data_IF_109434156426
#
_entry.id   IF_109434156426
#
_cell.length_a   1.000
_cell.length_b   1.000
_cell.length_c   1.000
_cell.angle_alpha   90.00
_cell.angle_beta   90.00
_cell.angle_gamma   90.00
#
_symmetry.space_group_name_H-M   'P 1'
#
loop_
_entity.id
_entity.type
_entity.pdbx_description
1 polymer ?
#
# COMPACT_ATOMS: atom_id res chain seq x y z
N UNK A 1 -21.00 -3.92 -15.97
CA UNK A 1 -19.95 -3.60 -15.52
C UNK A 1 -19.77 -2.59 -14.02
N UNK A 2 -20.89 -1.82 -13.93
CA UNK A 2 -20.62 -1.53 -11.67
C UNK A 2 -20.53 -2.86 -11.14
N UNK A 3 -20.91 -3.73 -11.20
CA UNK A 3 -20.89 -4.83 -10.25
C UNK A 3 -19.12 -5.45 -10.49
N UNK A 4 -18.53 -5.33 -11.26
CA UNK A 4 -17.07 -5.73 -11.21
C UNK A 4 -15.96 -4.71 -10.57
N UNK A 5 -16.37 -3.34 -11.10
CA UNK A 5 -15.99 -2.64 -9.85
C UNK A 5 -15.77 -2.52 -8.87
N UNK A 6 -17.19 -2.98 -8.22
CA UNK A 6 -17.73 -2.60 -6.68
C UNK A 6 -17.37 -4.06 -6.43
N UNK A 7 -16.77 -5.20 -7.22
CA UNK A 7 -16.39 -5.99 -6.13
C UNK A 7 -13.75 -6.35 -6.71
N UNK A 8 -13.62 -5.35 -7.29
CA UNK A 8 -12.32 -5.02 -7.09
C UNK A 8 -12.10 -4.19 -5.87
N UNK A 9 -12.61 -3.30 -5.87
CA UNK A 9 -12.74 -2.34 -4.52
C UNK A 9 -13.12 -2.70 -3.23
N UNK A 10 -14.34 -3.49 -3.49
CA UNK A 10 -14.45 -4.77 -2.42
C UNK A 10 -13.30 -5.64 -1.64
N UNK A 11 -12.73 -5.97 -2.25
CA UNK A 11 -11.36 -7.43 -2.59
C UNK A 11 -10.10 -6.26 -1.49
N UNK A 12 -10.20 -4.74 -2.64
CA UNK A 12 -8.69 -3.97 -2.01
C UNK A 12 -8.97 -3.63 -0.50
N UNK A 13 -10.73 -3.07 -0.22
CA UNK A 13 -10.47 -2.94 1.12
C UNK A 13 -10.61 -3.73 1.94
N UNK A 14 -11.08 -5.03 2.00
CA UNK A 14 -11.02 -6.08 3.01
C UNK A 14 -9.82 -6.83 3.01
N UNK A 15 -8.70 -6.69 1.82
CA UNK A 15 -7.36 -7.08 1.95
C UNK A 15 -6.56 -6.08 2.64
N UNK A 16 -6.53 -4.86 2.62
CA UNK A 16 -5.89 -3.86 3.56
C UNK A 16 -6.43 -4.05 4.89
N UNK A 17 -7.53 -3.89 5.11
CA UNK A 17 -8.49 -4.13 7.04
C UNK A 17 -8.33 -5.43 7.29
N UNK A 18 -8.06 -6.62 6.54
CA UNK A 18 -7.69 -8.02 7.16
C UNK A 18 -6.24 -8.35 7.66
N UNK A 19 -5.38 -7.67 6.94
CA UNK A 19 -4.35 -7.43 6.93
C UNK A 19 -3.91 -6.50 8.34
N UNK A 20 -4.48 -5.23 8.55
CA UNK A 20 -4.33 -4.43 9.91
C UNK A 20 -5.24 -5.32 11.32
N UNK A 21 -5.67 -6.10 10.89
CA UNK A 21 -6.45 -6.51 12.07
C UNK A 21 -5.95 -8.06 12.42
N UNK A 22 -5.02 -9.07 11.39
CA UNK A 22 -4.08 -9.57 11.54
C UNK A 22 -2.92 -9.61 12.68
N UNK A 23 -2.21 -8.25 11.61
CA UNK A 23 -1.15 -8.16 12.55
C UNK A 23 -1.07 -7.02 13.88
N UNK A 24 -2.57 -6.78 14.62
CA UNK A 24 -3.35 -6.48 15.80
C UNK A 24 -3.37 -7.51 16.46
N UNK A 25 -4.34 -8.80 15.81
CA UNK A 25 -4.48 -9.82 16.56
C UNK A 25 -2.83 -10.73 16.85
N UNK A 26 -1.97 -10.54 15.48
CA UNK A 26 -0.57 -11.25 16.21
C UNK A 26 -0.20 -10.89 17.36
N UNK A 27 -0.28 -9.64 17.01
CA UNK A 27 0.17 -8.44 18.40
C UNK A 27 -0.03 -8.77 20.00
N UNK A 28 -1.11 -9.01 20.06
CA UNK A 28 -2.25 -9.61 21.37
C UNK A 28 -1.48 -10.84 21.40
N UNK A 29 -1.76 -11.65 20.45
CA UNK A 29 -1.23 -13.05 21.00
C UNK A 29 0.58 -12.97 21.54
N UNK A 30 1.30 -12.26 20.93
CA UNK A 30 2.82 -12.33 21.21
C UNK A 30 3.15 -11.55 22.62
N UNK A 31 1.79 -10.20 23.02
CA UNK A 31 2.06 -9.64 24.26
C UNK A 31 1.10 -10.76 25.46
N UNK A 32 0.39 -11.47 24.98
CA UNK A 32 -0.04 -12.45 26.11
C UNK A 32 0.68 -13.87 26.29
N UNK A 33 1.06 -14.29 25.25
CA UNK A 33 2.63 -14.94 25.40
C UNK A 33 3.46 -14.81 26.54
N UNK A 34 3.88 -13.54 26.18
CA UNK A 34 5.12 -12.96 27.00
C UNK A 34 4.83 -12.70 28.21
N UNK A 35 3.57 -12.45 28.84
CA UNK A 35 2.26 -12.50 30.16
C UNK A 35 2.09 -13.89 30.50
N UNK A 36 2.10 -15.12 29.60
CA UNK A 36 2.05 -16.42 30.54
C UNK A 36 3.16 -16.86 31.07
N UNK A 37 4.40 -16.43 30.57
CA UNK A 37 5.51 -16.92 30.87
C UNK A 37 6.08 -16.60 32.39
N UNK A 38 6.00 -18.14 33.28
CA UNK A 38 5.88 -18.55 34.75
C UNK A 38 5.87 -17.41 35.65
N UNK A 39 5.11 -16.27 36.83
CA UNK A 39 5.27 -15.76 37.94
C UNK A 39 4.53 -14.25 37.25
N UNK A 40 4.09 -14.42 35.99
CA UNK A 40 3.49 -12.59 35.84
C UNK A 40 1.78 -12.86 35.86
N UNK A 41 1.02 -14.01 35.76
CA UNK A 41 -0.21 -13.97 35.39
C UNK A 41 -0.89 -14.25 36.61
N UNK A 42 -0.51 -14.12 37.90
CA UNK A 42 -1.12 -14.29 38.74
C UNK A 42 -2.12 -15.04 39.50
N UNK A 43 -3.02 -15.05 39.91
CA UNK A 43 -3.84 -16.43 40.75
C UNK A 43 -4.29 -17.37 39.28
N UNK A 44 -4.31 -18.82 39.67
CA UNK A 44 -5.22 -19.43 39.27
C UNK A 44 -5.97 -19.42 37.69
N UNK A 45 -7.37 -18.26 38.45
CA UNK A 45 -8.01 -17.46 37.36
C UNK A 45 -7.78 -16.62 36.49
N UNK A 46 -6.57 -16.25 36.83
CA UNK A 46 -6.06 -14.86 36.06
C UNK A 46 -5.35 -15.90 34.62
N UNK A 47 -4.62 -16.84 35.36
CA UNK A 47 -3.45 -18.06 34.39
C UNK A 47 -4.58 -18.27 33.16
N UNK A 48 -5.96 -18.46 33.25
CA UNK A 48 -6.40 -19.36 32.87
C UNK A 48 -7.47 -18.41 31.43
N UNK A 49 -7.76 -17.17 31.83
CA UNK A 49 -8.32 -16.01 31.30
C UNK A 49 -6.96 -15.50 30.12
N UNK A 50 -6.04 -15.36 30.60
CA UNK A 50 -5.09 -15.32 29.78
C UNK A 50 -4.61 -16.47 28.34
N UNK A 51 -5.10 -17.55 29.13
CA UNK A 51 -4.70 -19.01 27.87
C UNK A 51 -5.89 -18.67 27.28
N UNK A 52 -6.94 -18.60 27.33
CA UNK A 52 -8.32 -18.64 26.44
C UNK A 52 -8.14 -17.45 25.61
N UNK A 53 -7.96 -16.54 26.24
CA UNK A 53 -8.00 -14.76 25.49
C UNK A 53 -6.64 -14.96 24.18
N UNK A 54 -5.60 -15.69 24.54
CA UNK A 54 -4.77 -15.89 23.87
C UNK A 54 -4.82 -16.61 22.23
N UNK A 55 -5.32 -18.14 22.80
CA UNK A 55 -5.98 -19.52 21.80
C UNK A 55 -7.55 -18.28 21.20
N UNK A 56 -8.29 -17.98 21.48
CA UNK A 56 -8.55 -17.30 21.29
C UNK A 56 -8.61 -16.56 19.60
N UNK A 57 -7.72 -15.13 20.31
CA UNK A 57 -6.77 -14.39 19.65
C UNK A 57 -5.82 -15.23 18.88
N UNK A 58 -5.35 -15.84 18.61
CA UNK A 58 -4.39 -16.70 17.55
C UNK A 58 -5.82 -17.00 16.74
N UNK A 59 -7.02 -17.97 16.86
CA UNK A 59 -7.56 -18.45 15.97
C UNK A 59 -8.23 -17.61 15.28
N UNK A 60 -8.78 -16.28 15.55
CA UNK A 60 -9.02 -15.35 15.07
C UNK A 60 -7.86 -14.36 13.79
N UNK A 61 -6.51 -14.84 14.76
CA UNK A 61 -5.71 -13.75 14.00
C UNK A 61 -5.21 -14.90 12.37
N UNK A 62 -5.27 -16.15 12.64
CA UNK A 62 -5.46 -17.30 11.20
C UNK A 62 -6.54 -16.91 10.31
N UNK A 63 -7.50 -16.75 11.10
CA UNK A 63 -8.82 -16.44 10.02
C UNK A 63 -8.59 -14.92 9.41
N UNK A 64 -8.21 -14.10 10.20
CA UNK A 64 -7.91 -12.56 9.37
C UNK A 64 -6.96 -12.93 8.10
N UNK A 65 -5.44 -13.92 8.84
CA UNK A 65 -4.66 -14.16 8.29
C UNK A 65 -5.11 -14.81 6.64
N UNK A 66 -5.64 -15.78 6.60
CA UNK A 66 -6.56 -16.58 5.72
C UNK A 66 -7.16 -15.49 4.25
N UNK A 67 -8.21 -14.36 5.19
CA UNK A 67 -8.60 -13.61 4.00
C UNK A 67 -7.89 -12.99 3.69
N UNK A 68 -6.92 -12.43 4.42
CA UNK A 68 -5.90 -11.53 3.72
C UNK A 68 -5.44 -12.00 2.32
N UNK A 69 -4.86 -13.23 2.64
CA UNK A 69 -4.29 -13.87 1.78
C UNK A 69 -5.10 -14.60 0.50
N UNK A 70 -6.17 -14.26 0.82
CA UNK A 70 -7.07 -14.98 -0.35
C UNK A 70 -7.84 -13.48 -1.34
N UNK A 71 -7.97 -12.80 -0.57
CA UNK A 71 -8.37 -11.36 -1.08
C UNK A 71 -7.32 -10.60 -1.98
N UNK A 72 -5.76 -10.56 -1.03
CA UNK A 72 -4.40 -10.52 -1.99
C UNK A 72 -4.47 -11.21 -3.17
N UNK A 73 -4.56 -12.41 -3.53
CA UNK A 73 -4.46 -13.65 -4.81
C UNK A 73 -5.65 -13.19 -5.50
N UNK A 74 -6.70 -12.42 -4.78
CA UNK A 74 -8.42 -12.25 -5.56
C UNK A 74 -8.34 -11.36 -6.48
N UNK A 75 -7.75 -9.98 -5.83
CA UNK A 75 -8.14 -8.93 -6.38
C UNK A 75 -7.17 -8.42 -7.01
N UNK A 76 -6.12 -9.39 -8.13
CA UNK A 76 -5.56 -9.20 -9.06
C UNK A 76 -4.86 -8.27 -9.80
N UNK A 77 -5.13 -6.96 -8.85
CA UNK A 77 -4.00 -6.26 -8.37
C UNK A 77 -2.14 -6.28 -8.68
N UNK A 78 -1.72 -7.44 -8.18
CA UNK A 78 -0.33 -7.51 -7.92
C UNK A 78 -0.55 -8.95 -8.76
N UNK A 79 0.08 -9.24 -9.70
CA UNK A 79 0.34 -10.92 -10.18
C UNK A 79 1.15 -11.63 -8.81
N UNK A 80 0.04 -12.26 -8.49
CA UNK A 80 0.09 -13.09 -7.31
C UNK A 80 -0.20 -14.41 -7.49
N UNK A 81 0.11 -15.37 -7.29
CA UNK A 81 -0.42 -16.78 -7.76
C UNK A 81 -0.01 -17.40 -6.08
N UNK A 82 -1.37 -18.52 -6.06
CA UNK A 82 -1.17 -19.32 -4.63
C UNK A 82 0.26 -20.15 -4.52
N UNK A 83 0.68 -20.82 -5.36
CA UNK A 83 2.16 -21.01 -5.13
C UNK A 83 2.77 -19.90 -4.30
N UNK A 84 3.01 -18.51 -4.52
CA UNK A 84 3.44 -17.81 -3.85
C UNK A 84 3.15 -17.45 -2.17
N UNK A 85 2.18 -17.78 -1.80
CA UNK A 85 1.68 -18.34 -0.81
C UNK A 85 2.29 -18.68 0.39
N UNK A 86 3.07 -20.01 -0.33
CA UNK A 86 3.80 -21.30 0.50
C UNK A 86 4.92 -21.00 0.14
N UNK A 87 5.68 -20.78 -0.99
CA UNK A 87 6.74 -20.86 -1.65
C UNK A 87 7.47 -19.20 -1.11
N UNK A 88 8.41 -18.92 -0.06
CA UNK A 88 8.92 -17.73 0.16
C UNK A 88 10.02 -17.25 -1.24
N UNK A 89 9.60 -15.72 -1.57
CA UNK A 89 10.91 -14.85 -2.29
C UNK A 89 10.44 -15.56 -3.90
N UNK A 90 9.65 -16.58 -4.61
CA UNK A 90 9.56 -17.17 -5.66
C UNK A 90 8.83 -15.88 -6.13
N UNK A 91 8.05 -14.66 -6.08
CA UNK A 91 7.38 -14.45 -6.59
C UNK A 91 8.03 -12.90 -7.33
N UNK A 92 7.76 -12.61 -8.55
CA UNK A 92 8.72 -11.11 -9.14
C UNK A 92 8.15 -10.30 -8.66
N UNK A 93 6.95 -10.31 -8.37
CA UNK A 93 6.14 -9.15 -7.62
C UNK A 93 6.73 -8.45 -6.32
N UNK A 94 8.07 -7.80 -5.78
CA UNK A 94 8.55 -7.27 -4.71
C UNK A 94 8.44 -8.85 -3.81
N UNK A 95 9.66 -9.09 -4.31
CA UNK A 95 9.91 -10.92 -4.03
C UNK A 95 10.51 -10.81 -2.31
N UNK A 96 11.24 -9.98 -2.19
CA UNK A 96 11.73 -9.60 -0.53
C UNK A 96 10.39 -9.59 0.52
N UNK A 97 9.39 -8.12 0.01
CA UNK A 97 8.90 -8.49 1.14
C UNK A 97 7.12 -9.09 1.11
N UNK A 98 7.26 -9.65 -0.41
CA UNK A 98 5.98 -10.80 -0.67
C UNK A 98 6.73 -12.08 0.32
N UNK A 99 7.91 -12.91 -0.16
CA UNK A 99 8.50 -13.58 0.64
C UNK A 99 8.73 -13.40 2.06
N UNK A 100 8.70 -12.50 3.10
CA UNK A 100 8.72 -11.87 4.53
C UNK A 100 6.95 -11.99 4.70
N UNK A 101 5.99 -12.00 3.85
CA UNK A 101 4.81 -12.31 4.34
C UNK A 101 4.73 -14.25 4.30
N UNK A 102 5.20 -14.63 3.30
CA UNK A 102 4.50 -16.31 3.23
C UNK A 102 5.90 -16.50 4.19
N UNK A 103 6.96 -16.40 4.38
CA UNK A 103 7.81 -16.56 5.65
C UNK A 103 6.96 -16.73 7.19
N UNK A 104 6.40 -15.28 7.09
CA UNK A 104 5.70 -15.56 8.25
C UNK A 104 4.42 -16.42 8.31
N UNK A 105 3.17 -16.60 7.51
CA UNK A 105 2.60 -17.77 7.54
C UNK A 105 3.27 -18.85 7.62
N UNK A 106 4.40 -19.53 6.82
CA UNK A 106 4.97 -20.68 7.12
C UNK A 106 5.08 -21.26 8.58
N UNK A 107 5.47 -19.46 9.15
CA UNK A 107 6.12 -19.84 10.24
C UNK A 107 5.08 -19.93 11.48
N UNK A 108 4.12 -19.65 11.21
CA UNK A 108 2.49 -19.48 11.41
C UNK A 108 2.05 -20.65 11.44
N UNK A 109 1.79 -21.42 10.25
CA UNK A 109 1.01 -22.65 9.62
C UNK A 109 1.76 -23.74 10.90
N UNK A 110 3.67 -23.61 11.35
CA UNK A 110 4.20 -24.30 11.85
C UNK A 110 4.29 -25.08 13.20
N UNK A 111 3.52 -23.38 13.63
CA UNK A 111 3.42 -23.18 15.08
C UNK A 111 1.82 -23.97 15.13
N UNK A 112 1.02 -23.31 14.64
CA UNK A 112 -0.67 -23.97 14.77
C UNK A 112 -0.19 -25.58 14.82
N UNK A 113 0.46 -26.37 13.64
CA UNK A 113 0.17 -27.42 13.45
C UNK A 113 1.27 -28.00 14.58
N UNK A 114 2.74 -27.65 15.11
CA UNK A 114 2.84 -28.24 15.86
C UNK A 114 1.98 -28.03 17.45
N UNK A 115 1.30 -27.26 17.63
CA UNK A 115 0.28 -26.76 18.87
C UNK A 115 -0.62 -27.62 18.90
N UNK A 116 -0.84 -28.18 17.58
CA UNK A 116 -2.16 -29.26 17.37
C UNK A 116 -1.43 -30.97 18.06
N UNK A 117 -0.44 -31.00 17.85
CA UNK A 117 0.27 -31.54 17.94
C UNK A 117 1.09 -31.88 19.08
N UNK A 118 1.09 -30.92 19.91
CA UNK A 118 1.31 -30.94 21.86
C UNK A 118 1.87 -31.92 21.88
N UNK A 119 0.26 -32.92 22.03
CA UNK A 119 0.42 -33.97 23.01
C UNK A 119 1.25 -35.22 22.35
N UNK A 120 1.92 -35.09 20.66
CA UNK A 120 2.32 -36.46 19.99
C UNK A 120 3.93 -35.99 20.05
N UNK A 121 4.46 -34.99 20.08
CA UNK A 121 5.94 -34.44 19.90
C UNK A 121 6.44 -33.99 21.52
N UNK A 122 5.64 -34.17 21.97
CA UNK A 122 6.27 -33.58 23.71
C UNK A 122 6.51 -31.94 24.12
N UNK A 123 6.69 -31.98 24.99
CA UNK A 123 6.48 -30.50 25.30
C UNK A 123 8.32 -29.81 25.36
N UNK A 124 9.01 -30.41 25.71
CA UNK A 124 9.99 -30.14 24.92
C UNK A 124 10.64 -29.41 23.47
N UNK A 125 9.83 -30.39 22.58
CA UNK A 125 10.34 -29.93 21.17
C UNK A 125 8.82 -28.88 20.86
N UNK A 126 7.57 -29.14 21.27
CA UNK A 126 6.40 -27.98 20.98
C UNK A 126 7.56 -26.62 21.61
N UNK A 127 7.67 -26.93 23.21
CA UNK A 127 8.19 -25.39 23.41
C UNK A 127 9.24 -24.36 22.48
N UNK A 128 10.59 -25.82 22.02
CA UNK A 128 11.53 -25.38 20.91
C UNK A 128 10.77 -24.68 20.09
N UNK A 129 10.46 -25.08 19.10
CA UNK A 129 9.67 -24.49 17.87
C UNK A 129 8.57 -23.45 18.34
N UNK A 130 8.13 -23.09 18.89
CA UNK A 130 6.67 -22.16 20.01
C UNK A 130 7.77 -20.76 20.26
N UNK A 131 9.15 -21.06 20.18
CA UNK A 131 9.65 -19.70 20.16
C UNK A 131 9.93 -19.00 18.48
N UNK A 132 9.64 -19.78 17.89
CA UNK A 132 9.14 -19.17 16.17
C UNK A 132 8.58 -18.29 16.29
N UNK A 133 7.83 -18.20 17.70
CA UNK A 133 6.70 -16.88 17.46
C UNK A 133 6.70 -15.41 17.65
N UNK A 134 8.20 -15.72 18.28
CA UNK A 134 8.65 -14.07 18.35
C UNK A 134 9.80 -14.00 16.96
N UNK A 135 10.15 -14.51 15.95
CA UNK A 135 10.34 -14.31 14.79
C UNK A 135 9.37 -13.88 13.96
N UNK A 136 8.29 -14.35 13.78
CA UNK A 136 7.38 -14.66 13.39
C UNK A 136 6.65 -12.81 13.29
N UNK A 137 6.52 -12.14 14.01
CA UNK A 137 5.91 -10.85 14.48
C UNK A 137 6.57 -9.86 13.79
N UNK A 138 8.14 -9.80 14.34
CA UNK A 138 8.65 -9.19 13.42
C UNK A 138 9.17 -9.07 12.04
N UNK A 139 9.02 -10.29 11.48
CA UNK A 139 8.92 -10.79 10.01
C UNK A 139 7.08 -10.11 9.26
N UNK A 140 6.34 -10.21 10.22
CA UNK A 140 5.03 -9.90 9.57
C UNK A 140 4.91 -8.47 9.66
N UNK A 141 5.73 -7.79 10.61
CA UNK A 141 5.24 -6.30 10.75
C UNK A 141 6.37 -5.70 9.30
N UNK A 142 7.82 -6.49 9.49
CA UNK A 142 8.83 -5.82 8.15
C UNK A 142 7.89 -6.00 6.68
N UNK A 143 7.29 -7.31 6.79
CA UNK A 143 6.40 -7.70 5.26
C UNK A 143 5.18 -6.19 5.19
N UNK A 144 4.75 -6.24 6.03
CA UNK A 144 3.64 -4.86 6.08
C UNK A 144 4.10 -3.70 5.94
N UNK A 145 5.02 -3.20 7.04
CA UNK A 145 5.48 -1.95 6.37
C UNK A 145 6.17 -2.21 4.93
N UNK A 146 7.26 -2.83 4.49
CA UNK A 146 7.62 -2.87 3.32
C UNK A 146 7.03 -2.96 2.41
N UNK A 147 5.31 -3.76 1.97
CA UNK A 147 4.91 -4.33 0.70
C UNK A 147 3.87 -3.12 1.01
N UNK A 148 3.06 -2.32 1.80
CA UNK A 148 2.05 -1.30 1.75
C UNK A 148 2.42 -0.61 1.35
N UNK A 149 1.66 0.55 0.15
CA UNK A 149 1.71 1.69 -0.77
C UNK A 149 1.06 2.68 0.60
N UNK A 150 0.44 2.50 1.83
CA UNK A 150 -0.36 3.03 2.65
C UNK A 150 0.65 3.23 4.12
N UNK A 151 2.07 2.89 4.20
CA UNK A 151 2.68 3.56 4.79
C UNK A 151 2.99 5.16 5.45
N UNK A 152 2.03 5.81 4.74
CA UNK A 152 1.74 7.17 4.59
C UNK A 152 0.62 7.53 5.43
N UNK A 153 -0.26 6.69 5.29
CA UNK A 153 -1.60 6.79 5.72
C UNK A 153 -1.40 7.19 7.23
N UNK A 154 -1.87 8.12 8.27
CA UNK A 154 -1.58 8.19 9.38
C UNK A 154 -1.83 7.21 10.20
N UNK A 155 -3.18 7.08 9.74
CA UNK A 155 -4.07 5.46 10.80
C UNK A 155 -3.04 4.33 10.64
N UNK A 156 -2.69 4.36 9.46
CA UNK A 156 -1.44 3.05 9.40
C UNK A 156 -0.51 3.09 10.39
N UNK A 157 0.44 4.12 10.07
CA UNK A 157 1.53 4.32 10.78
C UNK A 157 0.85 4.28 12.32
N UNK A 158 -0.38 5.12 13.01
CA UNK A 158 -0.68 5.22 14.07
C UNK A 158 -0.81 3.41 14.75
N UNK A 159 -1.08 2.50 13.95
CA UNK A 159 -1.53 1.33 14.28
C UNK A 159 -0.35 0.23 14.23
N UNK A 160 0.78 0.44 13.49
CA UNK A 160 2.16 -0.18 13.47
C UNK A 160 2.78 0.85 14.77
N UNK A 161 2.78 1.81 15.29
CA UNK A 161 3.22 1.78 16.26
C UNK A 161 2.73 1.74 17.53
N UNK A 162 1.28 1.70 17.76
CA UNK A 162 0.69 0.76 18.79
C UNK A 162 1.10 -0.61 19.14
N UNK A 163 1.06 -1.12 17.98
CA UNK A 163 1.68 -2.99 17.87
C UNK A 163 3.01 -2.92 18.17
N UNK A 164 3.93 -1.87 18.34
CA UNK A 164 5.42 -1.98 18.53
C UNK A 164 5.55 -1.07 19.76
N UNK A 165 4.32 -0.72 20.20
CA UNK A 165 4.51 -0.09 21.87
C UNK A 165 4.23 -0.95 22.77
N UNK A 166 2.97 -1.94 22.05
CA UNK A 166 2.41 -2.97 23.35
C UNK A 166 3.31 -3.87 23.14
N UNK A 167 4.24 -4.17 22.27
CA UNK A 167 5.45 -5.95 22.43
C UNK A 167 6.58 -4.59 23.62
N UNK A 168 6.94 -4.04 22.80
CA UNK A 168 7.87 -2.90 23.95
C UNK A 168 7.50 -3.15 25.75
N UNK A 169 6.20 -2.81 25.46
CA UNK A 169 5.58 -2.71 26.46
C UNK A 169 5.67 -4.03 27.71
N UNK A 170 5.43 -4.75 26.91
CA UNK A 170 4.92 -6.43 27.45
C UNK A 170 6.56 -6.91 27.55
N UNK A 171 7.52 -6.89 26.80
CA UNK A 171 9.15 -6.89 27.20
C UNK A 171 9.67 -6.07 28.32
N UNK A 172 9.48 -4.71 28.40
CA UNK A 172 10.17 -4.09 29.65
C UNK A 172 9.67 -4.57 30.75
N UNK A 173 7.99 -5.01 31.11
CA UNK A 173 7.31 -5.70 32.15
C UNK A 173 7.71 -7.04 32.24
N UNK A 174 7.82 -7.84 31.76
CA UNK A 174 8.90 -9.13 31.73
C UNK A 174 10.17 -8.95 32.42
N UNK A 175 10.97 -8.00 31.82
CA UNK A 175 12.19 -7.21 32.20
C UNK A 175 12.16 -7.08 33.63
N UNK A 176 10.83 -6.42 34.28
CA UNK A 176 10.92 -5.98 35.51
C UNK A 176 10.62 -7.01 36.85
N UNK A 177 10.27 -8.04 36.22
CA UNK A 177 9.52 -9.41 36.98
C UNK A 177 10.46 -10.60 37.10
N UNK A 178 11.36 -10.55 36.08
CA UNK A 178 12.35 -11.88 36.35
C UNK A 178 13.48 -11.58 37.45
N UNK A 179 13.07 -11.71 38.31
CA UNK A 179 14.24 -11.24 39.91
C UNK A 179 14.73 -12.15 39.92
N UNK A 180 15.29 -13.90 38.95
CA UNK A 180 16.35 -14.05 39.35
C UNK A 180 17.24 -14.64 38.02
N UNK A 181 17.28 -13.78 37.18
CA UNK A 181 18.07 -13.35 36.12
C UNK A 181 18.92 -12.50 35.97
N UNK A 182 20.37 -12.85 36.50
CA UNK A 182 21.61 -12.40 36.52
C UNK A 182 21.13 -10.32 35.52
N UNK A 183 21.70 -9.41 36.63
CA UNK A 183 21.42 -8.09 35.66
C UNK A 183 21.92 -7.72 34.44
N UNK A 184 23.02 -8.38 34.21
CA UNK A 184 23.98 -8.44 32.81
C UNK A 184 23.05 -9.14 31.94
N UNK A 185 22.01 -9.80 31.92
CA UNK A 185 21.16 -10.30 30.80
C UNK A 185 20.02 -9.72 30.93
N UNK A 186 19.50 -8.60 31.53
CA UNK A 186 18.44 -7.67 31.79
C UNK A 186 18.72 -6.87 31.24
N UNK A 187 20.13 -5.78 31.52
CA UNK A 187 21.05 -4.99 30.47
C UNK A 187 20.70 -5.38 28.78
N UNK A 188 21.20 -6.51 28.74
CA UNK A 188 21.55 -7.00 27.23
C UNK A 188 20.23 -6.73 26.65
N UNK A 189 19.38 -7.56 27.05
CA UNK A 189 18.06 -7.79 26.55
C UNK A 189 17.32 -6.19 26.52
N UNK A 190 17.26 -5.48 27.39
CA UNK A 190 16.97 -3.98 27.18
C UNK A 190 17.52 -3.28 25.86
N UNK A 191 19.13 -3.21 26.39
CA UNK A 191 19.75 -2.99 25.06
C UNK A 191 19.27 -3.13 23.66
N UNK A 192 19.44 -4.84 23.12
CA UNK A 192 18.70 -5.37 22.16
C UNK A 192 17.65 -4.80 21.54
N UNK A 193 16.47 -4.70 22.81
CA UNK A 193 15.12 -4.21 22.56
C UNK A 193 15.51 -3.08 21.94
N UNK A 194 16.39 -1.81 22.41
CA UNK A 194 16.59 -0.43 22.22
C UNK A 194 16.79 -0.33 20.80
N UNK A 195 17.88 -1.02 20.49
CA UNK A 195 18.45 -1.00 19.17
C UNK A 195 17.56 -1.76 18.22
N UNK A 196 17.10 -2.66 18.12
CA UNK A 196 16.23 -3.00 17.09
C UNK A 196 14.90 -2.15 16.74
N UNK A 197 14.33 -1.39 18.08
CA UNK A 197 13.63 -0.50 17.96
C UNK A 197 14.10 0.32 17.03
N UNK A 198 14.55 1.13 17.66
CA UNK A 198 15.64 2.23 16.82
C UNK A 198 16.00 2.21 15.50
N UNK A 199 16.39 0.84 15.05
CA UNK A 199 16.68 0.39 13.75
C UNK A 199 15.50 0.43 12.71
N UNK A 200 14.51 -0.10 13.25
CA UNK A 200 13.46 -0.71 12.83
C UNK A 200 12.58 0.76 12.46
N UNK A 201 12.96 1.83 13.31
CA UNK A 201 12.10 3.40 12.95
C UNK A 201 12.78 3.82 12.27
N UNK A 202 14.03 3.86 11.81
CA UNK A 202 15.61 4.41 11.13
C UNK A 202 14.89 3.95 9.82
N UNK A 203 15.14 2.66 9.69
CA UNK A 203 14.65 2.13 8.43
C UNK A 203 13.40 2.56 7.78
N UNK A 204 11.78 2.09 8.44
CA UNK A 204 10.58 3.04 8.28
C UNK A 204 10.91 4.22 7.67
N UNK A 205 11.62 5.15 8.41
CA UNK A 205 11.35 6.24 8.01
C UNK A 205 12.19 6.88 6.75
N UNK A 206 13.24 6.15 6.52
CA UNK A 206 14.01 6.14 5.46
C UNK A 206 14.03 5.31 4.15
N UNK A 207 13.04 4.43 4.40
CA UNK A 207 12.70 3.63 3.40
C UNK A 207 11.27 3.35 2.98
N UNK A 208 10.01 2.82 3.66
CA UNK A 208 8.52 2.71 3.17
C UNK A 208 8.27 4.06 3.13
N UNK A 209 8.55 5.58 3.83
CA UNK A 209 7.85 6.66 4.06
C UNK A 209 7.88 6.80 3.23
N UNK A 210 9.80 6.97 2.91
CA UNK A 210 9.83 7.95 0.90
C UNK A 210 9.42 7.97 0.26
N UNK A 211 9.61 8.88 -1.22
CA UNK A 211 8.71 8.45 -2.07
C UNK A 211 9.48 7.66 -3.25
N UNK A 212 8.87 7.03 -4.06
CA UNK A 212 9.62 5.88 -4.88
C UNK A 212 9.68 4.81 -3.84
N UNK A 213 9.32 4.75 -2.84
CA UNK A 213 9.77 3.29 -2.10
C UNK A 213 8.94 1.98 -2.90
N UNK A 214 8.30 2.51 -3.64
CA UNK A 214 7.74 1.29 -4.53
C UNK A 214 8.52 0.52 -5.18
N UNK A 215 9.13 1.12 -6.11
CA UNK A 215 10.25 0.70 -7.55
C UNK A 215 11.15 0.24 -6.25
N UNK A 216 11.81 0.88 -4.99
CA UNK A 216 13.16 0.49 -4.74
C UNK A 216 12.54 -1.00 -4.13
N UNK A 217 10.90 -1.16 -3.62
CA UNK A 217 10.86 -2.78 -3.13
C UNK A 217 10.69 -3.72 -3.67
N UNK A 218 10.40 -2.97 -5.28
CA UNK A 218 10.56 -4.41 -6.35
C UNK A 218 9.12 -4.35 -7.22
N UNK A 219 8.30 -2.93 -6.89
CA UNK A 219 7.43 -3.05 -7.80
C UNK A 219 7.79 -3.21 -9.23
N UNK A 220 7.18 -4.10 -10.39
CA UNK A 220 7.40 -3.63 -11.79
C UNK A 220 7.06 -2.52 -11.85
N UNK A 221 7.68 -2.07 -13.11
CA UNK A 221 7.75 -1.02 -14.05
C UNK A 221 6.23 -0.59 -14.46
N UNK A 222 5.63 -1.49 -14.71
CA UNK A 222 4.54 -2.08 -15.82
C UNK A 222 3.15 -1.37 -14.49
N UNK A 223 3.09 -1.97 -13.26
CA UNK A 223 2.30 -1.36 -11.89
C UNK A 223 2.24 0.04 -11.51
N UNK A 224 3.85 0.49 -11.94
CA UNK A 224 4.00 2.02 -11.60
C UNK A 224 3.60 2.69 -12.17
N UNK A 225 3.44 2.50 -13.93
CA UNK A 225 2.92 3.03 -14.72
C UNK A 225 1.64 3.25 -15.03
N UNK A 226 1.17 2.35 -14.33
CA UNK A 226 -0.49 2.36 -14.34
C UNK A 226 -1.03 1.53 -15.22
N UNK A 227 -1.63 0.36 -14.79
CA UNK A 227 -1.49 -1.04 -15.82
C UNK A 227 -2.39 -0.62 -17.00
N UNK A 228 -1.90 -1.03 -17.85
CA UNK A 228 -2.71 -1.11 -19.46
C UNK A 228 -2.28 -2.41 -19.74
N UNK A 229 -2.68 -3.51 -19.70
CA UNK A 229 -1.72 -4.98 -19.96
C UNK A 229 -2.59 -4.85 -21.03
N UNK A 230 -1.96 -5.10 -22.13
CA UNK A 230 -1.63 -5.69 -23.64
C UNK A 230 -0.51 -6.29 -23.56
N UNK A 231 -0.40 -7.64 -23.04
CA UNK A 231 0.81 -8.57 -23.78
C UNK A 231 1.12 -8.41 -25.06
N UNK A 232 1.89 -7.73 -25.63
CA UNK A 232 2.45 -8.41 -27.10
C UNK A 232 3.69 -7.46 -28.05
N UNK A 233 4.77 -8.42 -27.62
CA UNK A 233 5.95 -8.25 -28.08
C UNK A 233 7.00 -6.98 -27.72
N UNK A 234 7.94 -7.37 -27.89
CA UNK A 234 8.77 -6.72 -27.95
C UNK A 234 9.17 -5.89 -29.81
N UNK A 235 8.85 -4.70 -29.44
CA UNK A 235 9.30 -3.51 -30.33
C UNK A 235 9.74 -2.43 -29.37
N UNK A 236 10.84 -1.84 -29.36
CA UNK A 236 11.74 -1.27 -29.40
C UNK A 236 10.98 0.44 -28.62
N UNK A 237 11.79 0.77 -27.79
CA UNK A 237 12.42 1.80 -27.33
C UNK A 237 12.46 3.08 -28.82
N UNK A 238 11.39 3.24 -28.91
CA UNK A 238 10.54 4.65 -29.41
C UNK A 238 9.43 4.92 -29.32
N UNK A 239 8.88 5.55 -28.84
CA UNK A 239 7.95 6.84 -29.23
C UNK A 239 7.22 6.95 -27.48
N UNK A 240 7.97 8.33 -26.76
CA UNK A 240 7.67 9.73 -26.14
C UNK A 240 7.37 10.19 -27.24
N UNK A 241 6.20 10.77 -26.72
CA UNK A 241 6.21 12.62 -27.37
C UNK A 241 7.67 13.23 -27.46
N UNK A 242 8.14 13.47 -28.82
CA UNK A 242 9.55 14.45 -28.26
C UNK A 242 9.31 15.61 -28.00
N UNK A 243 9.94 15.60 -27.04
CA UNK A 243 10.08 17.36 -26.16
C UNK A 243 11.09 18.40 -26.42
N UNK A 244 11.34 19.20 -26.49
CA UNK A 244 9.90 20.15 -26.40
C UNK A 244 8.69 19.96 -28.00
N UNK A 245 7.59 20.33 -28.11
CA UNK A 245 6.56 20.23 -29.18
C UNK A 245 5.61 21.23 -28.83
N UNK A 246 5.17 21.99 -29.96
CA UNK A 246 3.93 22.55 -29.41
C UNK A 246 3.12 21.81 -31.01
N UNK A 247 1.37 21.84 -30.15
CA UNK A 247 0.74 20.96 -31.49
C UNK A 247 -0.78 21.55 -30.85
N UNK A 248 -1.65 20.83 -32.52
CA UNK A 248 -3.15 21.21 -32.27
C UNK A 248 -3.62 20.18 -31.26
N UNK A 249 -4.84 20.68 -30.76
CA UNK A 249 -5.61 19.51 -29.61
C UNK A 249 -6.99 19.85 -30.23
N UNK A 250 -7.76 18.62 -30.52
CA UNK A 250 -9.34 18.62 -30.47
C UNK A 250 -9.90 17.88 -29.18
N UNK A 251 -11.42 17.65 -28.82
CA UNK A 251 -12.04 16.67 -28.17
C UNK A 251 -13.05 16.95 -27.28
N UNK A 252 -13.47 16.40 -26.15
CA UNK A 252 -15.17 16.24 -25.60
C UNK A 252 -14.23 17.04 -24.25
N UNK A 253 -15.53 17.71 -23.82
CA UNK A 253 -15.90 17.84 -22.44
C UNK A 253 -17.20 17.60 -22.40
N UNK A 254 -16.54 16.72 -20.45
CA UNK A 254 -17.81 15.91 -19.96
C UNK A 254 -18.17 16.46 -18.60
N UNK A 255 -19.24 17.29 -18.30
CA UNK A 255 -19.11 17.43 -17.11
C UNK A 255 -20.45 16.65 -16.07
N UNK A 256 -20.31 16.15 -14.91
CA UNK A 256 -21.41 15.67 -14.27
C UNK A 256 -22.75 15.97 -13.96
N UNK A 257 -22.11 17.17 -13.26
CA UNK A 257 -23.61 17.97 -12.43
C UNK A 257 -23.37 19.60 -13.01
N UNK A 258 -24.27 20.23 -13.34
CA UNK A 258 -24.28 21.94 -13.48
C UNK A 258 -24.99 22.28 -12.22
N UNK A 259 -25.57 21.84 -11.03
CA UNK A 259 -26.08 22.27 -9.66
C UNK A 259 -25.20 23.54 -8.78
N UNK A 260 -25.50 24.38 -9.08
CA UNK A 260 -24.98 25.60 -8.17
C UNK A 260 -24.27 25.13 -6.47
N UNK A 261 -23.62 25.16 -6.34
CA UNK A 261 -22.63 24.17 -5.09
C UNK A 261 -22.65 23.07 -4.61
N UNK A 262 -22.74 21.94 -5.68
CA UNK A 262 -22.77 20.66 -5.96
C UNK A 262 -21.42 20.40 -6.11
N UNK A 263 -20.76 19.38 -5.81
CA UNK A 263 -19.38 18.58 -6.15
C UNK A 263 -19.16 17.98 -7.52
N UNK A 264 -19.22 19.38 -8.70
CA UNK A 264 -19.09 18.36 -9.51
C UNK A 264 -17.37 18.28 -10.42
N UNK A 265 -17.17 17.47 -11.23
CA UNK A 265 -16.31 16.89 -12.27
C UNK A 265 -16.22 17.11 -13.65
N UNK A 266 -15.41 17.48 -14.32
CA UNK A 266 -15.20 18.14 -15.73
C UNK A 266 -13.96 17.56 -16.03
N UNK A 267 -14.42 16.30 -16.83
CA UNK A 267 -13.33 15.79 -17.64
C UNK A 267 -12.95 16.24 -18.78
N UNK A 268 -11.86 16.88 -19.54
CA UNK A 268 -11.64 16.75 -21.02
C UNK A 268 -10.88 15.55 -21.42
N UNK A 269 -11.41 15.20 -22.54
CA UNK A 269 -10.48 14.08 -23.22
C UNK A 269 -9.93 14.76 -24.83
N UNK A 270 -9.37 14.94 -24.82
CA UNK A 270 -7.56 15.19 -26.05
C UNK A 270 -7.17 14.72 -26.84
N UNK A 271 -6.91 14.67 -28.12
CA UNK A 271 -6.00 14.21 -29.17
C UNK A 271 -5.44 15.08 -29.37
N UNK A 272 -4.49 15.10 -29.77
CA UNK A 272 -3.28 15.98 -30.08
C UNK A 272 -2.85 15.72 -31.61
N UNK A 273 -2.87 16.57 -31.87
CA UNK A 273 -2.71 16.14 -34.09
C UNK A 273 -1.87 17.82 -34.34
N UNK A 274 -1.07 17.57 -35.58
CA UNK A 274 -0.31 18.61 -35.90
C UNK A 274 1.11 19.09 -35.18
N UNK A 275 2.18 18.27 -34.77
CA UNK A 275 3.48 18.38 -34.08
C UNK A 275 3.58 17.51 -33.41
N UNK A 276 2.93 16.61 -32.30
CA UNK A 276 3.15 15.37 -32.16
C UNK A 276 1.72 14.58 -32.25
N UNK A 277 2.21 13.16 -31.81
CA UNK A 277 1.18 12.16 -32.23
C UNK A 277 0.66 11.59 -30.91
N UNK A 278 -0.70 12.49 -29.64
CA UNK A 278 -1.14 12.23 -28.23
C UNK A 278 -2.25 12.12 -28.22
N UNK A 279 -2.38 11.73 -26.70
CA UNK A 279 -3.83 11.89 -25.97
C UNK A 279 -3.45 12.63 -24.64
N UNK A 280 -4.69 13.23 -24.26
CA UNK A 280 -4.32 13.86 -23.11
C UNK A 280 -5.89 13.50 -22.34
N UNK A 281 -5.92 13.39 -20.66
CA UNK A 281 -6.83 13.60 -20.11
C UNK A 281 -7.16 14.52 -18.85
N UNK A 282 -7.65 15.46 -19.06
CA UNK A 282 -7.53 16.13 -17.59
C UNK A 282 -9.04 16.24 -16.78
N UNK A 283 -8.97 16.15 -15.43
CA UNK A 283 -10.05 16.38 -14.95
C UNK A 283 -10.07 16.90 -13.68
N UNK A 284 -10.73 17.54 -13.34
CA UNK A 284 -10.84 18.85 -12.86
C UNK A 284 -12.27 18.73 -11.22
N UNK A 285 -11.97 18.27 -10.19
CA UNK A 285 -13.02 18.08 -9.29
C UNK A 285 -13.08 19.50 -8.61
N UNK A 286 -14.22 20.04 -8.28
CA UNK A 286 -14.55 21.45 -7.13
C UNK A 286 -15.91 21.50 -6.90
N UNK A 287 -16.81 22.14 -6.41
CA UNK A 287 -18.21 23.00 -6.53
C UNK A 287 -18.27 23.54 -7.52
N UNK A 288 -19.37 23.38 -7.92
CA UNK A 288 -19.95 24.72 -8.66
C UNK A 288 -20.35 26.14 -9.00
N UNK A 289 -19.62 27.06 -9.64
CA UNK A 289 -19.40 28.36 -9.36
C UNK A 289 -21.38 28.94 -9.48
N UNK A 290 -21.23 29.78 -8.92
CA UNK A 290 -23.21 30.22 -9.08
C UNK A 290 -22.78 31.45 -10.20
N UNK A 291 -21.43 31.58 -10.94
CA UNK A 291 -21.60 32.16 -11.84
C UNK A 291 -21.24 30.93 -13.47
N UNK A 292 -21.73 30.19 -13.21
CA UNK A 292 -21.30 28.89 -14.12
C UNK A 292 -19.65 28.44 -13.79
N UNK A 293 -19.43 27.38 -14.30
CA UNK A 293 -18.37 26.66 -14.11
C UNK A 293 -18.22 25.91 -12.73
N UNK A 294 -16.86 25.29 -12.53
CA UNK A 294 -16.53 24.84 -11.74
C UNK A 294 -14.98 25.07 -10.58
N UNK A 295 -15.11 25.52 -9.91
CA UNK A 295 -13.74 26.18 -8.86
C UNK A 295 -13.17 24.97 -8.57
N UNK A 296 -11.93 24.41 -8.99
CA UNK A 296 -10.71 23.36 -8.87
C UNK A 296 -10.66 23.75 -7.06
N UNK A 297 -10.55 22.34 -6.64
CA UNK A 297 -10.85 21.93 -5.31
C UNK A 297 -9.37 21.01 -5.89
N UNK A 298 -9.15 19.91 -6.80
CA UNK A 298 -8.18 19.15 -7.25
C UNK A 298 -8.38 18.80 -8.48
N UNK A 299 -7.42 18.15 -9.04
CA UNK A 299 -7.29 17.95 -10.69
C UNK A 299 -6.23 16.74 -10.73
N UNK A 300 -6.38 16.25 -11.84
CA UNK A 300 -5.42 15.04 -12.04
C UNK A 300 -5.32 15.28 -13.71
N UNK A 301 -3.69 15.28 -14.74
CA UNK A 301 -4.08 15.28 -15.43
C UNK A 301 -3.37 13.91 -16.29
N UNK A 302 -3.32 13.73 -17.37
CA UNK A 302 -2.31 12.46 -18.20
C UNK A 302 -2.14 13.01 -19.68
N UNK A 303 -1.07 12.60 -20.20
CA UNK A 303 -0.46 12.65 -21.56
C UNK A 303 0.57 11.55 -21.76
N UNK A 304 0.28 11.45 -22.93
CA UNK A 304 1.31 10.51 -23.26
C UNK A 304 0.71 9.73 -25.11
N UNK A 305 1.65 8.93 -25.84
CA UNK A 305 0.73 8.38 -27.13
C UNK A 305 0.13 8.07 -27.06
N UNK A 306 -1.37 7.74 -27.99
CA UNK A 306 -2.22 6.89 -27.88
C UNK A 306 -1.92 5.41 -27.17
N UNK A 307 -1.06 4.89 -27.70
CA UNK A 307 -0.69 3.92 -26.72
C UNK A 307 -0.22 3.67 -25.44
N UNK A 308 0.26 4.49 -25.21
CA UNK A 308 0.69 4.93 -23.35
C UNK A 308 -0.29 6.26 -22.76
N UNK A 309 -1.79 6.22 -23.12
CA UNK A 309 -2.34 7.62 -22.54
C UNK A 309 -1.69 8.27 -21.16
N UNK A 310 -0.93 7.53 -20.49
CA UNK A 310 -0.71 7.78 -19.04
C UNK A 310 0.86 7.73 -18.87
N UNK A 311 1.35 7.72 -20.07
CA UNK A 311 3.34 7.81 -19.78
C UNK A 311 3.82 8.60 -18.95
N UNK A 312 2.92 10.21 -18.86
CA UNK A 312 2.90 11.44 -18.17
C UNK A 312 1.79 11.22 -17.54
N UNK A 313 1.92 11.75 -15.42
CA UNK A 313 0.68 12.06 -14.82
C UNK A 313 1.00 13.50 -14.32
N UNK A 314 0.03 14.15 -13.50
CA UNK A 314 0.32 14.85 -12.52
C UNK A 314 -0.85 16.07 -12.55
N UNK A 315 -0.40 16.81 -12.03
CA UNK A 315 -1.84 18.17 -11.78
C UNK A 315 -1.79 19.58 -12.09
N UNK A 316 -3.00 20.10 -12.20
CA UNK A 316 -2.59 21.65 -13.33
C UNK A 316 -2.53 22.28 -12.01
N UNK A 317 -1.28 23.27 -12.17
CA UNK A 317 -0.93 24.29 -11.33
C UNK A 317 -1.15 25.36 -11.04
N UNK A 318 -2.00 25.77 -12.47
CA UNK A 318 -2.46 27.01 -12.76
C UNK A 318 -3.54 26.77 -13.76
N UNK A 319 -4.89 27.87 -13.63
CA UNK A 319 -5.73 28.33 -14.29
C UNK A 319 -6.64 29.67 -14.48
N UNK A 320 -6.10 29.92 -15.92
CA UNK A 320 -6.15 31.39 -16.24
C UNK A 320 -6.96 31.29 -17.76
N UNK A 321 -8.84 31.64 -17.01
CA UNK A 321 -9.98 31.52 -18.20
C UNK A 321 -9.83 30.56 -18.82
N UNK A 322 -9.48 30.07 -20.28
CA UNK A 322 -8.98 29.19 -21.08
C UNK A 322 -7.41 28.68 -21.31
N UNK A 323 -6.40 29.36 -21.04
CA UNK A 323 -5.75 28.85 -20.23
C UNK A 323 -5.12 27.63 -19.33
N UNK A 324 -4.64 26.36 -19.79
CA UNK A 324 -4.41 25.38 -18.52
C UNK A 324 -3.34 25.09 -18.29
N UNK A 325 -2.22 25.54 -17.17
CA UNK A 325 -1.18 25.22 -16.86
C UNK A 325 -0.41 23.80 -15.79
N UNK A 326 -0.23 22.50 -16.47
CA UNK A 326 0.12 21.50 -15.40
C UNK A 326 1.27 21.20 -15.78
N UNK A 327 2.02 20.51 -14.48
CA UNK A 327 3.29 19.81 -14.46
C UNK A 327 2.84 18.45 -14.14
N UNK A 328 3.38 17.79 -15.44
CA UNK A 328 3.38 15.89 -15.74
C UNK A 328 4.69 15.39 -15.46
N UNK A 329 4.66 14.27 -14.93
CA UNK A 329 6.40 13.73 -14.70
C UNK A 329 5.99 12.13 -15.22
N UNK A 330 6.94 11.67 -15.85
CA UNK A 330 6.98 10.09 -16.72
C UNK A 330 7.20 9.31 -15.74
N UNK A 331 7.54 7.93 -15.75
CA UNK A 331 7.72 7.18 -14.91
C UNK A 331 9.14 7.38 -14.22
N UNK A 332 10.00 7.56 -14.78
CA UNK A 332 11.28 8.09 -14.10
C UNK A 332 11.27 9.07 -12.78
N UNK A 333 10.43 9.86 -13.10
CA UNK A 333 10.31 11.15 -12.36
C UNK A 333 10.89 12.73 -12.89
N UNK A 334 11.02 12.44 -14.56
CA UNK A 334 11.41 13.52 -14.57
C UNK A 334 10.13 14.44 -15.36
N UNK A 335 10.27 16.06 -15.11
CA UNK A 335 9.08 16.54 -14.80
C UNK A 335 9.06 17.23 -16.37
N UNK A 336 7.92 17.18 -16.89
CA UNK A 336 7.41 18.40 -18.25
C UNK A 336 6.47 19.32 -17.99
N UNK A 337 6.57 20.73 -18.03
CA UNK A 337 6.06 21.51 -18.03
C UNK A 337 5.25 21.91 -19.20
N UNK A 338 3.79 21.86 -19.26
CA UNK A 338 2.82 21.64 -20.07
C UNK A 338 2.05 22.94 -19.82
N UNK A 339 1.96 23.51 -21.16
CA UNK A 339 0.34 24.48 -21.51
C UNK A 339 -0.32 24.26 -22.07
N UNK A 340 -1.86 24.17 -22.07
CA UNK A 340 -2.85 24.34 -23.33
C UNK A 340 -3.68 25.34 -23.06
N UNK A 341 -4.06 25.75 -24.58
CA UNK A 341 -5.05 26.87 -24.62
C UNK A 341 -6.10 26.22 -24.84
N UNK A 342 -7.43 26.28 -24.67
CA UNK A 342 -8.76 25.61 -25.06
C UNK A 342 -9.64 26.82 -25.09
N UNK A 343 -10.26 26.43 -26.71
CA UNK A 343 -11.44 26.91 -26.66
C UNK A 343 -12.87 25.97 -27.12
N UNK A 344 -13.67 26.35 -25.84
CA UNK A 344 -14.73 25.50 -25.39
C UNK A 344 -15.85 26.20 -26.47
N UNK A 345 -15.90 25.15 -27.44
CA UNK A 345 -17.45 25.55 -28.22
C UNK A 345 -18.89 25.56 -27.34
N UNK A 346 -19.62 26.34 -28.07
CA UNK A 346 -20.94 27.00 -27.47
C UNK A 346 -21.71 26.48 -26.95
N UNK A 347 -22.05 24.62 -27.57
CA UNK A 347 -22.43 24.23 -26.76
C UNK A 347 -22.22 23.52 -25.28
N UNK A 348 -20.57 23.64 -25.10
CA UNK A 348 -20.09 23.22 -24.02
C UNK A 348 -19.58 21.37 -24.44
N UNK A 349 -19.91 20.93 -25.06
CA UNK A 349 -19.68 19.56 -25.31
C UNK A 349 -18.24 19.65 -25.76
N UNK A 350 -17.64 20.10 -26.57
CA UNK A 350 -16.37 20.19 -27.27
C UNK A 350 -15.51 21.22 -27.05
N UNK A 351 -13.84 20.90 -27.74
CA UNK A 351 -13.14 22.15 -27.43
C UNK A 351 -11.83 21.91 -28.62
N UNK A 352 -10.94 22.90 -28.95
CA UNK A 352 -9.94 22.72 -29.79
C UNK A 352 -9.09 24.09 -28.99
N UNK A 353 -7.89 23.66 -29.60
CA UNK A 353 -6.93 24.37 -28.67
C UNK A 353 -5.37 24.23 -29.52
N UNK A 354 -4.42 24.49 -28.73
CA UNK A 354 -3.30 24.00 -28.90
C UNK A 354 -2.66 23.70 -27.13
N UNK A 355 -1.61 22.96 -27.53
CA UNK A 355 -0.64 22.39 -26.40
C UNK A 355 0.76 22.45 -26.75
N UNK A 356 1.27 22.99 -25.23
CA UNK A 356 2.81 23.35 -25.64
C UNK A 356 3.53 22.74 -24.68
N UNK A 357 4.56 22.11 -24.89
CA UNK A 357 5.11 21.07 -23.62
C UNK A 357 6.82 21.23 -23.60
N UNK A 358 7.54 21.64 -22.61
CA UNK A 358 8.84 21.38 -22.62
C UNK A 358 9.06 20.33 -21.01
N UNK A 359 10.26 19.69 -21.45
CA UNK A 359 11.23 18.82 -20.63
C UNK A 359 11.77 19.60 -19.82
#
# INVERSE_FOLDING_TARGET
MILAVSESQALWYLGRGSGLVSILLLTLVVALGIAQVQGAAGPSRQRFVITQLHRNAALFAVVFLGIHIATAILDGFAPIYWLDAVIPFQSPYRSLWLGLGTLAFDLLLTLVITSLLRLRIGFGTWRAIHWLAYACWPIALLHGLGTGSDGRVGLVQLVDLLCLAVVVAAIAWRLTRNWRQESSIRVASAVVTVVLVAGMSIWAYNGPMQRGWARKAGTPAELLSGGSGSGGTDIAAAAGLALPFSASVSGTLEQNTTTPGANATITLTGTITDGADGVFVITITGPVSARGGVTMRSSTVSLGPPEFPRQYTGTITELHGTQIEFEVSDAAGELINARAQLDVSADGATFTGTIDAAG
#
